data_IF_731238240863
#
_entry.id   IF_731238240863
#
_cell.length_a   1.000
_cell.length_b   1.000
_cell.length_c   1.000
_cell.angle_alpha   90.00
_cell.angle_beta   90.00
_cell.angle_gamma   90.00
#
_symmetry.space_group_name_H-M   'P 1'
#
loop_
_entity.id
_entity.type
_entity.pdbx_description
1 polymer ?
#
# COMPACT_ATOMS: atom_id res chain seq x y z
N UNK A 1 9.20 10.60 16.27
CA UNK A 1 9.77 9.57 15.58
C UNK A 1 11.24 9.67 15.84
N UNK A 2 11.46 8.29 15.69
CA UNK A 2 13.20 8.07 16.18
C UNK A 2 13.94 8.29 14.70
N UNK A 3 15.39 8.67 14.91
CA UNK A 3 16.38 9.13 13.43
C UNK A 3 16.02 7.91 12.46
N UNK A 4 16.15 6.52 13.04
CA UNK A 4 16.03 5.37 11.87
C UNK A 4 14.72 5.27 11.61
N UNK A 5 13.53 5.48 12.04
CA UNK A 5 12.35 5.80 11.82
C UNK A 5 11.96 6.52 10.47
N UNK A 6 12.78 7.87 10.56
CA UNK A 6 12.49 8.91 9.84
C UNK A 6 13.41 8.75 8.12
N UNK A 7 14.45 7.81 8.25
CA UNK A 7 15.25 7.50 7.22
C UNK A 7 14.51 6.03 6.71
N UNK A 8 13.54 5.29 7.32
CA UNK A 8 12.90 4.39 6.76
C UNK A 8 11.92 4.93 6.32
N UNK A 9 11.24 6.08 6.80
CA UNK A 9 10.12 6.27 5.95
C UNK A 9 10.46 6.72 5.06
N UNK A 10 11.19 8.03 4.89
CA UNK A 10 12.02 8.32 3.49
C UNK A 10 12.72 7.88 2.61
N UNK A 11 12.93 6.32 2.89
CA UNK A 11 13.29 5.48 1.87
C UNK A 11 12.09 4.95 0.84
N UNK A 12 10.82 4.94 1.93
CA UNK A 12 10.14 3.81 1.16
C UNK A 12 9.24 5.18 0.15
N UNK A 13 9.43 6.54 0.81
CA UNK A 13 8.54 7.90 -0.04
C UNK A 13 9.52 8.09 -1.04
N UNK A 14 10.85 7.60 -1.17
CA UNK A 14 11.07 7.93 -2.34
C UNK A 14 11.10 7.24 -3.46
N UNK A 15 10.98 5.58 -2.60
CA UNK A 15 11.05 4.51 -3.41
C UNK A 15 9.36 5.03 -4.23
N UNK A 16 8.61 5.21 -3.56
CA UNK A 16 7.42 5.36 -3.58
C UNK A 16 7.07 6.01 -4.98
N UNK A 17 7.59 7.36 -4.54
CA UNK A 17 7.42 8.84 -5.98
C UNK A 17 8.09 8.15 -7.20
N UNK A 18 9.17 7.29 -7.16
CA UNK A 18 10.60 6.71 -7.93
C UNK A 18 9.46 5.89 -9.07
N UNK A 19 8.58 5.22 -8.55
CA UNK A 19 7.83 4.06 -9.30
C UNK A 19 6.18 4.11 -9.19
N UNK A 20 5.92 5.48 -9.32
CA UNK A 20 4.41 5.51 -9.31
C UNK A 20 3.80 5.03 -10.21
N UNK A 21 4.13 5.32 -11.60
CA UNK A 21 3.29 4.74 -12.48
C UNK A 21 3.61 3.24 -12.48
N UNK A 22 4.37 2.89 -12.25
CA UNK A 22 4.57 0.79 -11.76
C UNK A 22 3.76 0.52 -10.73
N UNK A 23 3.54 1.23 -9.59
CA UNK A 23 2.58 0.84 -9.08
C UNK A 23 0.83 1.32 -9.00
N UNK A 24 0.48 2.36 -9.93
CA UNK A 24 -0.41 2.57 -10.16
C UNK A 24 -1.02 1.64 -11.16
N UNK A 25 -0.15 0.81 -12.32
CA UNK A 25 -0.53 0.18 -12.80
C UNK A 25 -1.07 -1.14 -12.44
N UNK A 26 -0.21 -1.48 -11.13
CA UNK A 26 -0.21 -2.94 -10.42
C UNK A 26 -1.68 -2.72 -9.60
N UNK A 27 -2.34 -1.36 -8.81
CA UNK A 27 -3.48 -1.03 -8.13
C UNK A 27 -4.44 -1.05 -9.17
N UNK A 28 -4.55 -0.50 -10.24
CA UNK A 28 -5.55 -0.44 -10.81
C UNK A 28 -6.49 -1.37 -11.48
N UNK A 29 -5.59 -2.70 -12.09
CA UNK A 29 -7.04 -3.56 -12.13
C UNK A 29 -7.81 -4.07 -11.05
N UNK A 30 -7.10 -4.00 -9.64
CA UNK A 30 -7.93 -4.39 -8.47
C UNK A 30 -8.92 -3.41 -8.25
N UNK A 31 -8.72 -2.41 -8.87
CA UNK A 31 -10.10 -1.27 -7.78
C UNK A 31 -11.52 -1.61 -8.86
N UNK A 32 -12.44 -0.84 -8.53
CA UNK A 32 -13.73 -1.18 -9.25
C UNK A 32 -14.36 0.25 -9.39
N UNK A 33 -13.60 1.30 -9.53
CA UNK A 33 -13.59 2.56 -9.93
C UNK A 33 -12.06 3.14 -10.06
N UNK A 34 -12.26 4.07 -11.36
CA UNK A 34 -10.84 5.19 -11.54
C UNK A 34 -10.15 5.31 -10.45
N UNK A 35 -8.94 5.28 -10.79
CA UNK A 35 -7.74 6.18 -9.78
C UNK A 35 -7.94 7.34 -9.13
N UNK A 36 -8.45 7.91 -10.08
CA UNK A 36 -8.92 9.78 -10.02
C UNK A 36 -9.86 9.78 -8.94
N UNK A 37 -10.30 8.60 -8.73
CA UNK A 37 -11.58 9.19 -7.76
C UNK A 37 -11.27 8.86 -6.15
N UNK A 38 -10.02 7.84 -6.28
CA UNK A 38 -9.46 7.86 -5.00
C UNK A 38 -9.37 9.14 -3.82
N UNK A 39 -9.79 8.97 -2.74
CA UNK A 39 -9.42 10.41 -2.01
C UNK A 39 -7.87 10.38 -1.99
N UNK A 40 -7.21 11.44 -1.03
CA UNK A 40 -5.70 10.95 -1.47
C UNK A 40 -5.31 10.77 -0.50
N UNK A 41 -5.68 10.08 0.85
CA UNK A 41 -5.22 8.94 1.62
C UNK A 41 -5.34 7.90 1.29
N UNK A 42 -6.21 7.67 0.78
CA UNK A 42 -6.82 6.49 -0.01
C UNK A 42 -5.71 6.20 -0.65
N UNK A 43 -4.94 6.80 -1.88
CA UNK A 43 -4.56 6.73 -3.07
C UNK A 43 -3.17 6.45 -2.11
N UNK A 44 -2.93 7.48 -1.20
CA UNK A 44 -1.46 7.09 -0.60
C UNK A 44 -1.25 6.21 0.02
N UNK A 45 -2.13 5.67 0.56
CA UNK A 45 -1.88 4.30 1.33
C UNK A 45 -2.09 2.85 0.28
N UNK A 46 -2.66 3.41 -0.82
CA UNK A 46 -2.30 2.04 -1.59
C UNK A 46 -1.09 2.24 -2.25
N UNK A 47 -0.53 3.03 -2.82
CA UNK A 47 0.92 3.48 -3.43
C UNK A 47 1.76 2.70 -2.49
N UNK A 48 1.75 3.26 -0.75
CA UNK A 48 2.69 2.59 -0.08
C UNK A 48 2.37 1.40 -0.02
N UNK A 49 1.65 0.93 0.41
CA UNK A 49 1.04 -0.45 0.85
C UNK A 49 1.79 -1.62 -0.67
N UNK A 50 1.31 -0.97 -1.97
CA UNK A 50 2.12 -1.90 -3.44
C UNK A 50 3.31 -1.84 -3.18
N UNK A 51 4.04 -0.57 -3.02
CA UNK A 51 5.58 -0.67 -2.51
C UNK A 51 5.88 -1.69 -1.96
N UNK A 52 5.20 -1.55 -0.91
CA UNK A 52 5.64 -3.07 0.03
C UNK A 52 5.55 -3.96 0.15
N UNK A 53 4.80 -4.21 -0.67
CA UNK A 53 4.16 -5.94 -1.22
C UNK A 53 5.24 -6.25 -2.52
N UNK A 54 5.24 -5.42 -3.21
CA UNK A 54 6.19 -5.30 -4.53
C UNK A 54 7.37 -5.42 -4.97
N UNK A 55 8.24 -4.05 -3.59
CA UNK A 55 9.08 -3.69 -3.72
C UNK A 55 10.35 -4.52 -2.42
N UNK A 56 9.43 -4.29 -1.30
CA UNK A 56 10.26 -4.69 -0.03
C UNK A 56 9.48 -5.98 0.18
N UNK A 57 10.19 -7.15 -0.14
CA UNK A 57 10.19 -8.81 0.37
C UNK A 57 10.66 -8.77 1.41
N UNK A 58 11.28 -8.24 2.18
CA UNK A 58 11.35 -8.23 3.42
C UNK A 58 10.26 -8.16 4.60
N UNK A 59 9.74 -7.54 4.01
CA UNK A 59 8.33 -7.19 5.46
C UNK A 59 7.34 -7.88 4.76
N UNK A 60 6.49 -8.30 6.15
CA UNK A 60 5.77 -9.81 5.54
C UNK A 60 4.41 -9.13 5.36
N UNK A 61 3.59 -9.82 4.15
CA UNK A 61 2.83 -9.20 3.44
C UNK A 61 1.60 -8.72 4.62
N UNK A 62 1.39 -9.32 5.58
CA UNK A 62 0.28 -8.82 6.77
C UNK A 62 0.66 -7.44 7.35
N UNK A 63 2.12 -7.59 7.43
CA UNK A 63 2.58 -6.22 8.44
C UNK A 63 2.27 -5.25 7.16
N UNK A 64 2.78 -5.22 6.17
CA UNK A 64 2.67 -4.36 4.88
C UNK A 64 1.05 -3.78 4.79
N UNK A 65 0.09 -4.30 4.48
CA UNK A 65 -1.19 -4.50 4.54
C UNK A 65 -1.92 -3.47 5.68
N UNK A 66 -1.46 -3.95 6.92
CA UNK A 66 -1.42 -3.42 8.21
C UNK A 66 -1.59 -2.11 8.53
N UNK A 67 0.10 -1.77 8.24
CA UNK A 67 0.99 -0.46 7.95
C UNK A 67 -0.05 0.57 7.32
N UNK A 68 -0.33 0.21 5.65
CA UNK A 68 -1.11 0.86 4.86
C UNK A 68 -2.72 1.16 5.60
N UNK A 69 -3.21 0.04 6.35
CA UNK A 69 -4.80 -0.01 6.52
C UNK A 69 -4.67 1.15 7.71
N UNK A 70 -3.79 1.22 8.84
CA UNK A 70 -3.52 2.16 9.80
C UNK A 70 -3.56 3.59 9.18
N UNK A 71 -2.39 3.99 8.37
CA UNK A 71 -2.22 5.20 7.46
C UNK A 71 -3.35 5.34 7.32
N UNK A 72 -4.47 5.12 6.49
CA UNK A 72 -5.83 4.95 6.08
C UNK A 72 -6.90 5.55 7.27
N UNK A 73 -6.75 4.76 8.39
CA UNK A 73 -7.46 5.30 9.62
C UNK A 73 -7.02 6.12 10.16
N UNK A 74 -6.06 6.72 10.21
CA UNK A 74 -5.63 7.86 10.81
C UNK A 74 -5.81 9.17 9.92
N UNK A 75 -5.69 9.18 9.04
CA UNK A 75 -5.74 10.47 8.14
C UNK A 75 -7.13 10.28 6.97
N UNK A 76 -7.83 8.91 6.87
CA UNK A 76 -8.63 8.74 6.11
C UNK A 76 -9.98 9.49 6.82
N UNK A 77 -11.47 9.08 5.97
CA UNK A 77 -12.33 8.98 6.37
C UNK A 77 -12.59 7.68 7.21
N UNK A 78 -14.19 7.55 7.91
CA UNK A 78 -14.31 6.18 8.09
C UNK A 78 -14.25 5.06 7.77
N UNK A 79 -14.41 5.02 6.30
CA UNK A 79 -14.45 3.24 5.78
C UNK A 79 -13.40 3.30 4.97
N UNK A 80 -12.20 4.20 4.41
CA UNK A 80 -11.54 4.51 3.54
C UNK A 80 -10.54 3.03 3.68
N UNK A 81 -10.77 2.98 4.90
CA UNK A 81 -9.50 2.00 5.28
C UNK A 81 -9.89 0.32 5.19
N UNK A 82 -11.24 0.12 5.05
CA UNK A 82 -11.67 -0.68 4.47
C UNK A 82 -11.46 -1.12 3.23
N UNK A 83 -11.51 -0.09 2.33
CA UNK A 83 -11.43 -0.12 1.00
C UNK A 83 -9.91 -0.83 0.73
N UNK A 84 -9.15 0.59 1.28
CA UNK A 84 -7.65 -0.24 1.24
C UNK A 84 -7.44 -1.59 1.92
N UNK A 85 -7.86 -1.90 2.69
CA UNK A 85 -7.81 -3.20 3.16
C UNK A 85 -7.71 -4.11 1.85
N UNK A 86 -9.15 -4.17 1.42
CA UNK A 86 -9.80 -5.18 0.33
C UNK A 86 -8.91 -5.38 -0.76
N UNK A 87 -8.37 -3.63 -1.30
CA UNK A 87 -7.56 -3.72 -2.37
C UNK A 87 -6.19 -4.60 -2.43
N UNK A 88 -5.21 -4.25 -0.96
CA UNK A 88 -3.93 -4.64 -0.96
C UNK A 88 -4.19 -6.09 -0.79
N UNK A 89 -5.27 -7.03 -0.11
CA UNK A 89 -5.43 -8.45 -0.22
C UNK A 89 -5.27 -9.04 -1.08
N UNK A 90 -5.91 -8.57 -2.61
CA UNK A 90 -6.21 -9.09 -2.82
C UNK A 90 -4.68 -9.01 -4.72
N UNK A 91 -4.54 -7.71 -4.28
CA UNK A 91 -2.62 -7.63 -4.80
C UNK A 91 -1.52 -8.08 -3.67
N UNK A 92 -1.99 -8.70 -2.71
CA UNK A 92 -1.43 -9.71 -2.10
C UNK A 92 -1.31 -11.09 -2.61
N UNK A 93 -2.44 -11.28 -2.97
CA UNK A 93 -2.31 -12.28 -3.28
C UNK A 93 -1.73 -12.62 -4.81
N UNK A 94 -1.62 -11.89 -5.59
CA UNK A 94 -1.13 -12.00 -6.74
C UNK A 94 0.27 -11.86 -6.53
N UNK A 95 0.65 -10.59 -6.23
CA UNK A 95 2.59 -10.40 -5.64
C UNK A 95 3.16 -11.49 -4.55
N UNK A 96 2.57 -12.30 -3.29
CA UNK A 96 3.05 -13.35 -2.25
C UNK A 96 2.21 -14.09 -2.63
N UNK A 97 1.56 -14.96 -3.38
CA UNK A 97 1.31 -15.66 -3.59
C UNK A 97 1.53 -17.33 -2.30
N UNK A 98 3.10 -17.39 -2.89
CA UNK A 98 3.71 -18.43 -1.50
C UNK A 98 3.39 -18.27 -0.55
N UNK A 99 3.40 -16.95 0.11
CA UNK A 99 3.69 -16.27 1.50
C UNK A 99 1.82 -16.30 1.88
N UNK A 100 1.04 -16.33 1.13
CA UNK A 100 -0.49 -16.51 1.27
C UNK A 100 -0.96 -17.33 2.09
N UNK A 101 -0.28 -18.57 0.66
CA UNK A 101 -0.84 -19.84 0.92
C UNK A 101 0.00 -20.77 2.23
N UNK A 102 1.14 -20.40 2.39
CA UNK A 102 2.10 -20.66 3.12
C UNK A 102 1.48 -21.05 4.71
#
# INVERSE_FOLDING_TARGET
FKRCQLDLFQGIFTGVLDRTDELEALITPTLDRPINELSPVEHAALLIGAYELACDLSVPYKVAINEAVELAKTFGGTDGHKYVNGILDQLAQKLRQAEVNA
#
